data_IF_848831866005
#
_entry.id   IF_848831866005
#
_cell.length_a   1.000
_cell.length_b   1.000
_cell.length_c   1.000
_cell.angle_alpha   90.00
_cell.angle_beta   90.00
_cell.angle_gamma   90.00
#
_symmetry.space_group_name_H-M   'P 1'
#
loop_
_entity.id
_entity.type
_entity.pdbx_description
1 polymer ?
#
# COMPACT_ATOMS: atom_id res chain seq x y z
N UNK A 1 -21.30 -15.96 6.44
CA UNK A 1 -21.49 -14.68 5.89
C UNK A 1 -22.60 -13.70 6.50
N UNK A 2 -23.01 -12.63 5.79
CA UNK A 2 -24.16 -11.89 6.67
C UNK A 2 -25.52 -11.31 5.75
N UNK A 3 -26.60 -11.98 6.09
CA UNK A 3 -27.78 -11.74 5.18
C UNK A 3 -28.70 -10.61 5.59
N UNK A 4 -29.06 -9.63 4.81
CA UNK A 4 -30.20 -8.91 4.95
C UNK A 4 -31.31 -9.00 4.14
N UNK A 5 -32.88 -8.62 4.35
CA UNK A 5 -33.70 -8.38 3.32
C UNK A 5 -34.48 -7.39 3.77
N UNK A 6 -36.14 -7.47 3.10
CA UNK A 6 -36.91 -6.17 3.61
C UNK A 6 -37.05 -6.03 4.63
N UNK A 7 -37.23 -6.91 5.06
CA UNK A 7 -38.13 -7.14 6.81
C UNK A 7 -37.33 -6.79 7.93
N UNK A 8 -35.83 -6.97 7.49
CA UNK A 8 -34.71 -7.29 8.58
C UNK A 8 -33.57 -6.69 8.18
N UNK A 9 -33.13 -5.66 7.84
CA UNK A 9 -32.22 -4.76 7.04
C UNK A 9 -31.27 -3.97 8.11
N UNK A 10 -31.39 -3.92 9.49
CA UNK A 10 -30.81 -3.17 10.60
C UNK A 10 -30.27 -4.36 11.17
N UNK A 11 -30.16 -5.78 11.29
CA UNK A 11 -29.52 -6.62 11.90
C UNK A 11 -29.38 -7.52 11.27
N UNK A 12 -28.26 -7.36 10.11
CA UNK A 12 -27.98 -8.59 9.62
C UNK A 12 -27.90 -10.25 10.15
N UNK A 13 -28.31 -11.11 9.59
CA UNK A 13 -28.60 -12.58 10.27
C UNK A 13 -27.19 -13.32 9.45
N UNK A 14 -26.72 -14.09 10.61
CA UNK A 14 -25.62 -14.37 10.26
C UNK A 14 -25.72 -15.65 9.46
N UNK A 15 -25.11 -15.94 8.45
CA UNK A 15 -25.32 -17.54 7.62
C UNK A 15 -24.14 -18.28 7.21
N UNK A 16 -23.90 -19.86 8.65
CA UNK A 16 -22.73 -20.48 8.62
C UNK A 16 -22.68 -21.38 7.91
N UNK A 17 -21.50 -21.53 6.92
CA UNK A 17 -21.87 -22.34 5.83
C UNK A 17 -20.35 -23.39 6.35
N UNK A 18 -21.20 -24.82 5.98
CA UNK A 18 -19.91 -25.86 6.51
C UNK A 18 -19.76 -26.53 5.13
N UNK A 19 -18.59 -26.72 4.35
CA UNK A 19 -17.93 -27.52 3.15
C UNK A 19 -17.16 -28.72 3.54
N UNK A 20 -16.65 -29.53 2.96
CA UNK A 20 -15.62 -30.43 2.39
C UNK A 20 -14.45 -29.66 2.24
N UNK A 21 -14.36 -29.15 1.15
CA UNK A 21 -13.49 -27.84 0.50
C UNK A 21 -13.83 -26.79 0.26
N UNK A 22 -12.93 -25.47 0.28
CA UNK A 22 -12.94 -23.99 -0.16
C UNK A 22 -13.66 -24.52 -1.06
N UNK A 23 -13.60 -24.79 -2.22
CA UNK A 23 -14.11 -24.35 -4.05
C UNK A 23 -15.53 -24.73 -3.73
N UNK A 24 -15.88 -25.40 -2.62
CA UNK A 24 -17.47 -25.80 -2.67
C UNK A 24 -18.35 -24.44 -1.73
N UNK A 25 -17.31 -23.95 -0.97
CA UNK A 25 -18.07 -22.31 -0.37
C UNK A 25 -18.88 -21.49 -1.29
N UNK A 26 -19.43 -20.93 -0.47
CA UNK A 26 -20.62 -19.63 -1.56
C UNK A 26 -19.19 -18.85 -2.00
N UNK A 27 -18.53 -18.57 -2.87
CA UNK A 27 -17.87 -17.56 -3.41
C UNK A 27 -19.07 -16.41 -4.00
N UNK A 28 -18.92 -15.46 -3.07
CA UNK A 28 -19.82 -14.37 -3.46
C UNK A 28 -18.79 -12.99 -4.17
N UNK A 29 -19.53 -12.94 -5.30
CA UNK A 29 -18.62 -12.25 -6.29
C UNK A 29 -18.59 -10.36 -6.21
N UNK A 30 -20.09 -9.85 -5.05
CA UNK A 30 -19.98 -8.30 -4.94
C UNK A 30 -21.27 -8.55 -3.76
N UNK A 31 -21.13 -7.59 -2.78
CA UNK A 31 -21.99 -6.62 -1.91
C UNK A 31 -23.38 -6.71 -2.33
N UNK A 32 -23.98 -7.24 -2.16
CA UNK A 32 -25.63 -7.00 -2.86
C UNK A 32 -25.96 -7.96 -3.80
N UNK A 33 -25.04 -9.00 -4.36
CA UNK A 33 -25.64 -10.00 -4.89
C UNK A 33 -27.03 -11.06 -3.74
N UNK A 34 -27.63 -11.16 -4.37
CA UNK A 34 -28.45 -12.14 -3.84
C UNK A 34 -28.38 -13.63 -3.98
N UNK A 35 -28.32 -14.60 -2.28
CA UNK A 35 -28.24 -15.66 -2.39
C UNK A 35 -30.10 -16.07 -2.13
N UNK A 36 -29.69 -17.16 -2.41
CA UNK A 36 -31.24 -18.40 -2.26
C UNK A 36 -30.51 -19.17 -1.43
N UNK A 37 -31.05 -19.87 -0.29
CA UNK A 37 -30.95 -20.75 0.55
C UNK A 37 -31.71 -22.05 0.58
N UNK A 38 -31.84 -22.98 0.65
CA UNK A 38 -32.77 -24.44 0.55
C UNK A 38 -32.70 -25.33 1.77
N UNK A 39 -33.34 -25.32 2.69
CA UNK A 39 -33.56 -26.04 3.67
C UNK A 39 -32.18 -26.00 4.53
N UNK A 40 -31.73 -24.56 5.39
CA UNK A 40 -30.82 -24.45 6.37
C UNK A 40 -32.09 -24.03 7.69
N UNK A 41 -30.96 -24.25 8.18
CA UNK A 41 -31.55 -24.58 10.04
C UNK A 41 -31.49 -23.47 10.95
N UNK A 42 -32.25 -22.95 11.30
CA UNK A 42 -32.13 -21.54 11.95
C UNK A 42 -32.72 -21.69 13.56
N UNK A 43 -31.51 -21.27 14.01
CA UNK A 43 -30.80 -21.46 15.40
C UNK A 43 -30.39 -20.19 16.37
N UNK A 44 -30.91 -20.20 17.07
CA UNK A 44 -30.53 -18.86 18.38
C UNK A 44 -29.37 -19.62 19.18
N UNK A 45 -28.23 -18.97 18.40
CA UNK A 45 -27.05 -18.79 19.31
C UNK A 45 -26.51 -17.75 20.00
N UNK A 46 -26.20 -17.60 21.43
CA UNK A 46 -25.78 -16.20 22.19
C UNK A 46 -26.63 -15.35 22.18
N UNK A 47 -28.14 -15.08 22.17
CA UNK A 47 -29.48 -14.61 21.67
C UNK A 47 -28.85 -13.63 19.92
N UNK A 48 -28.74 -14.15 19.31
CA UNK A 48 -28.32 -14.35 17.58
C UNK A 48 -29.13 -14.93 17.21
N UNK A 49 -30.34 -14.94 16.61
CA UNK A 49 -30.82 -15.99 15.59
C UNK A 49 -30.31 -15.98 14.25
N UNK A 50 -29.58 -16.89 13.40
CA UNK A 50 -28.48 -17.42 12.75
C UNK A 50 -28.56 -18.49 12.00
N UNK A 51 -28.45 -18.92 10.64
CA UNK A 51 -28.93 -20.14 9.93
C UNK A 51 -27.68 -20.61 9.49
N UNK A 52 -28.00 -22.00 9.61
CA UNK A 52 -27.33 -22.92 9.45
C UNK A 52 -26.94 -23.97 8.36
N UNK A 53 -26.01 -23.63 7.12
CA UNK A 53 -26.11 -24.40 6.16
C UNK A 53 -25.72 -25.53 6.35
N UNK A 54 -25.84 -27.03 6.19
CA UNK A 54 -25.84 -28.65 6.05
C UNK A 54 -25.49 -29.31 4.80
N UNK A 55 -24.66 -29.20 4.08
CA UNK A 55 -24.26 -29.82 3.32
C UNK A 55 -25.05 -31.27 2.41
N UNK A 56 -25.42 -32.17 3.58
CA UNK A 56 -26.60 -33.31 3.82
C UNK A 56 -27.48 -33.18 3.06
N UNK A 57 -28.19 -31.52 3.20
CA UNK A 57 -29.84 -31.58 2.82
C UNK A 57 -30.04 -29.52 2.97
N UNK A 58 -28.82 -29.20 2.68
CA UNK A 58 -28.91 -27.45 2.50
C UNK A 58 -28.53 -27.30 0.53
N UNK A 59 -28.79 -26.26 0.16
CA UNK A 59 -28.45 -25.97 -0.87
C UNK A 59 -28.49 -24.58 -1.32
N UNK A 60 -27.61 -23.52 -2.21
CA UNK A 60 -27.61 -22.59 -2.42
C UNK A 60 -27.46 -22.40 -4.01
N UNK A 61 -27.64 -21.41 -4.52
CA UNK A 61 -27.83 -20.49 -5.67
C UNK A 61 -27.23 -18.88 -5.72
N UNK A 62 -26.15 -18.05 -6.29
CA UNK A 62 -25.91 -16.77 -5.58
C UNK A 62 -25.83 -16.36 -7.24
N UNK A 63 -26.70 -15.34 -6.83
CA UNK A 63 -27.31 -14.58 -8.60
C UNK A 63 -26.68 -13.04 -8.12
N UNK A 64 -26.17 -11.94 -9.50
CA UNK A 64 -26.09 -10.73 -9.29
C UNK A 64 -27.30 -9.90 -8.86
N UNK A 65 -26.73 -8.93 -7.83
CA UNK A 65 -27.60 -8.05 -7.14
C UNK A 65 -28.49 -7.16 -8.15
N UNK A 66 -27.66 -6.44 -9.13
CA UNK A 66 -28.54 -5.34 -9.97
C UNK A 66 -29.69 -5.91 -10.60
N UNK A 67 -30.36 -4.58 -10.30
CA UNK A 67 -31.54 -4.64 -11.27
C UNK A 67 -31.42 -4.81 -12.95
N UNK A 68 -32.24 -5.83 -13.17
CA UNK A 68 -32.00 -6.27 -15.29
C UNK A 68 -31.37 -6.86 -15.28
N UNK A 69 -30.36 -7.80 -14.43
CA UNK A 69 -29.14 -8.70 -14.75
C UNK A 69 -29.83 -9.82 -14.78
N UNK A 70 -29.23 -10.91 -15.71
CA UNK A 70 -29.77 -12.17 -15.96
C UNK A 70 -30.12 -12.43 -14.41
N UNK A 71 -30.49 -13.81 -14.63
CA UNK A 71 -31.60 -14.85 -13.88
C UNK A 71 -30.76 -15.92 -13.73
N UNK A 72 -29.75 -16.14 -14.31
CA UNK A 72 -29.04 -17.04 -14.06
C UNK A 72 -27.96 -17.49 -12.95
N UNK A 73 -27.81 -18.37 -11.88
CA UNK A 73 -26.78 -18.16 -10.81
C UNK A 73 -25.51 -18.38 -11.34
N UNK A 74 -24.58 -17.35 -10.77
CA UNK A 74 -23.14 -17.69 -11.32
C UNK A 74 -22.50 -18.66 -10.73
N UNK A 75 -22.91 -19.26 -9.34
CA UNK A 75 -22.61 -20.20 -8.41
C UNK A 75 -23.74 -20.89 -7.22
N UNK A 76 -23.69 -22.22 -7.82
CA UNK A 76 -24.55 -23.21 -6.69
C UNK A 76 -23.61 -24.27 -6.50
N UNK A 77 -24.50 -24.58 -5.42
CA UNK A 77 -24.11 -25.84 -4.43
C UNK A 77 -24.10 -26.91 -5.35
N UNK A 78 -24.02 -28.33 -4.67
CA UNK A 78 -24.78 -29.50 -5.16
C UNK A 78 -26.03 -29.47 -4.65
N UNK A 79 -26.96 -29.83 -5.24
CA UNK A 79 -28.23 -30.08 -5.48
C UNK A 79 -29.06 -28.89 -5.62
N UNK A 80 -28.74 -28.02 -5.52
CA UNK A 80 -29.45 -26.62 -6.00
C UNK A 80 -30.63 -27.01 -6.97
N UNK A 81 -31.63 -26.61 -7.01
CA UNK A 81 -32.57 -26.39 -8.14
C UNK A 81 -33.20 -25.14 -7.86
N UNK A 82 -33.15 -24.74 -9.58
CA UNK A 82 -33.70 -23.22 -9.20
C UNK A 82 -35.35 -23.51 -9.67
N UNK A 83 -35.79 -23.06 -8.84
CA UNK A 83 -37.20 -22.87 -8.85
C UNK A 83 -37.85 -21.54 -9.46
N UNK A 84 -38.69 -21.02 -10.02
CA UNK A 84 -39.83 -20.31 -11.02
C UNK A 84 -39.95 -18.99 -10.07
N UNK A 85 -40.62 -20.05 -8.84
CA UNK A 85 -41.34 -18.47 -7.78
C UNK A 85 -39.59 -18.30 -7.31
N UNK A 86 -38.43 -18.19 -7.19
CA UNK A 86 -37.74 -17.73 -6.29
C UNK A 86 -36.90 -16.34 -7.45
N UNK A 87 -37.63 -16.62 -9.14
CA UNK A 87 -37.12 -15.22 -9.79
C UNK A 87 -38.17 -14.36 -8.98
N UNK A 88 -39.35 -14.24 -9.20
CA UNK A 88 -40.04 -12.99 -8.87
C UNK A 88 -39.45 -12.28 -7.18
N UNK A 89 -38.81 -13.31 -6.18
CA UNK A 89 -38.47 -12.89 -5.10
C UNK A 89 -37.10 -12.08 -5.56
N UNK A 90 -35.84 -12.50 -6.18
CA UNK A 90 -34.47 -12.16 -6.32
C UNK A 90 -35.13 -10.78 -7.20
N UNK A 91 -35.88 -10.56 -8.15
CA UNK A 91 -36.06 -9.46 -8.90
C UNK A 91 -36.90 -8.26 -7.68
N UNK A 92 -38.02 -9.02 -6.35
CA UNK A 92 -38.18 -8.23 -5.61
C UNK A 92 -36.91 -7.23 -4.89
N UNK A 93 -35.90 -8.66 -4.57
CA UNK A 93 -34.83 -7.63 -3.52
C UNK A 93 -34.02 -7.28 -4.08
N UNK A 94 -33.54 -7.30 -5.87
CA UNK A 94 -32.89 -6.48 -6.20
C UNK A 94 -33.39 -4.87 -6.39
N UNK A 95 -34.90 -4.81 -6.68
CA UNK A 95 -35.48 -3.54 -6.58
C UNK A 95 -35.51 -3.12 -5.39
N UNK A 96 -35.72 -3.76 -4.21
CA UNK A 96 -35.49 -3.24 -3.04
C UNK A 96 -34.31 -2.52 -2.84
N UNK A 97 -33.25 -3.52 -2.83
CA UNK A 97 -31.93 -2.99 -2.57
C UNK A 97 -31.53 -1.64 -3.50
N UNK A 98 -31.42 -1.78 -4.67
CA UNK A 98 -31.65 -0.13 -5.56
C UNK A 98 -31.87 1.14 -4.42
N UNK A 99 -32.97 0.84 -3.95
CA UNK A 99 -33.86 2.23 -3.05
C UNK A 99 -33.09 1.64 -1.41
N UNK A 100 -32.35 0.78 -1.46
CA UNK A 100 -31.64 0.82 0.20
C UNK A 100 -30.52 0.71 -0.18
N UNK A 101 -29.94 1.59 0.37
CA UNK A 101 -28.24 1.90 0.27
C UNK A 101 -27.98 1.37 1.42
N UNK A 102 -27.27 0.41 1.84
CA UNK A 102 -27.18 -0.20 3.35
C UNK A 102 -26.15 0.94 3.36
N UNK A 103 -25.93 1.79 4.61
CA UNK A 103 -24.98 2.21 4.95
C UNK A 103 -23.98 1.84 5.85
N UNK A 104 -22.76 1.88 4.92
CA UNK A 104 -21.42 1.09 5.20
C UNK A 104 -21.12 2.26 5.89
N UNK A 105 -20.77 2.66 7.62
CA UNK A 105 -20.32 3.41 7.70
C UNK A 105 -18.64 3.82 7.59
N UNK A 106 -18.64 4.91 6.69
CA UNK A 106 -16.99 5.07 6.06
C UNK A 106 -16.29 4.82 6.84
N UNK A 107 -16.01 5.68 8.44
CA UNK A 107 -15.74 5.25 9.47
C UNK A 107 -14.58 4.08 9.56
N UNK A 108 -15.26 2.45 9.15
CA UNK A 108 -14.91 1.59 9.38
C UNK A 108 -13.86 1.27 7.93
N UNK A 109 -13.60 2.03 7.35
CA UNK A 109 -12.27 2.08 6.63
C UNK A 109 -11.57 2.82 5.91
N UNK A 110 -10.77 3.29 6.80
CA UNK A 110 -9.59 4.82 7.19
C UNK A 110 -8.96 4.59 5.50
N UNK A 111 -8.25 5.34 4.97
CA UNK A 111 -7.58 5.61 3.91
C UNK A 111 -6.17 5.32 4.35
N UNK A 112 -5.36 4.98 3.53
CA UNK A 112 -3.75 4.83 4.00
C UNK A 112 -3.36 6.00 4.37
N UNK A 113 -3.66 7.25 4.36
CA UNK A 113 -2.91 8.57 5.29
C UNK A 113 -3.35 8.18 6.39
N UNK A 114 -4.74 7.91 7.26
CA UNK A 114 -5.46 7.31 8.21
C UNK A 114 -4.53 6.33 9.41
N UNK A 115 -4.44 5.29 8.97
CA UNK A 115 -4.09 3.73 9.23
C UNK A 115 -2.63 4.74 10.61
N UNK A 116 -2.95 3.54 11.20
CA UNK A 116 -2.05 3.48 12.70
C UNK A 116 -1.40 2.51 12.92
N UNK A 117 -0.63 1.81 14.05
CA UNK A 117 -0.39 0.14 14.03
C UNK A 117 -1.54 -0.08 14.87
N UNK A 118 -2.86 -0.55 14.77
CA UNK A 118 -3.69 -0.84 15.37
C UNK A 118 -3.80 -3.04 15.01
N UNK A 119 -4.59 -3.32 16.27
CA UNK A 119 -4.67 -4.54 16.26
C UNK A 119 -5.67 -5.14 14.90
N UNK A 120 -6.39 -4.60 14.32
CA UNK A 120 -6.72 -4.78 13.27
C UNK A 120 -7.63 -3.42 12.45
N UNK A 121 -7.43 -3.51 11.03
CA UNK A 121 -8.04 -2.65 10.21
C UNK A 121 -8.75 -2.94 9.11
N UNK A 122 -9.91 -2.47 8.50
CA UNK A 122 -10.22 -2.72 7.26
C UNK A 122 -9.40 -1.26 6.50
N UNK A 123 -9.43 -2.04 5.25
CA UNK A 123 -8.89 -0.95 4.04
C UNK A 123 -10.12 -0.95 2.74
N UNK A 124 -10.02 -0.10 2.11
CA UNK A 124 -10.54 -0.47 0.65
C UNK A 124 -9.27 0.16 -0.40
N UNK A 125 -9.01 -1.05 -1.15
CA UNK A 125 -7.58 -0.20 -1.91
C UNK A 125 -7.91 -0.92 -3.22
N UNK A 126 -6.97 -0.47 -4.00
CA UNK A 126 -6.97 -0.83 -5.63
C UNK A 126 -6.59 -2.21 -5.59
N UNK A 127 -6.34 -3.25 -5.99
CA UNK A 127 -5.41 -4.20 -6.47
C UNK A 127 -4.37 -3.73 -7.65
N UNK A 128 -3.21 -3.08 -7.56
CA UNK A 128 -2.27 -2.54 -8.43
C UNK A 128 -1.41 -3.87 -9.64
N UNK A 129 -1.37 -4.95 -8.53
CA UNK A 129 0.15 -5.76 -9.05
C UNK A 129 -0.25 -6.92 -8.00
N UNK A 130 0.26 -8.05 -7.88
CA UNK A 130 0.32 -8.89 -7.00
C UNK A 130 1.47 -9.89 -7.79
N UNK A 131 2.65 -10.41 -7.25
CA UNK A 131 3.72 -11.49 -7.27
C UNK A 131 3.79 -12.48 -6.46
N UNK A 132 4.77 -13.55 -7.20
CA UNK A 132 5.07 -14.42 -5.80
C UNK A 132 7.07 -14.07 -5.57
N UNK A 133 7.16 -13.35 -4.84
CA UNK A 133 8.33 -13.05 -3.97
C UNK A 133 9.26 -14.02 -3.60
N UNK A 134 9.14 -14.89 -2.79
CA UNK A 134 9.82 -16.24 -2.48
C UNK A 134 8.70 -17.17 -3.09
N UNK A 135 9.68 -18.57 -2.30
CA UNK A 135 8.92 -19.76 -2.87
C UNK A 135 7.30 -20.10 -1.99
N UNK A 136 6.22 -20.25 -2.08
CA UNK A 136 5.15 -19.68 -1.36
C UNK A 136 5.02 -18.79 -1.01
N UNK A 137 5.67 -17.60 -1.29
CA UNK A 137 5.22 -16.03 -0.52
C UNK A 137 5.19 -15.46 -1.65
N UNK A 138 3.84 -14.85 -1.38
CA UNK A 138 2.69 -13.60 -2.11
C UNK A 138 2.87 -12.41 -1.59
N UNK A 139 3.29 -11.41 -2.84
CA UNK A 139 3.10 -9.81 -2.30
C UNK A 139 2.16 -9.06 -3.30
N UNK A 140 1.07 -8.59 -2.39
CA UNK A 140 0.04 -8.01 -3.09
C UNK A 140 0.37 -6.01 -3.20
N UNK A 141 0.22 -5.92 -3.67
CA UNK A 141 0.69 -4.29 -4.37
C UNK A 141 -0.60 -3.64 -4.34
N UNK A 142 -1.06 -2.73 -2.86
CA UNK A 142 -2.57 -2.02 -2.83
C UNK A 142 -2.51 -0.71 -2.89
N UNK A 143 -3.54 0.15 -3.29
CA UNK A 143 -3.53 1.67 -3.03
C UNK A 143 -4.93 1.90 -3.40
N UNK A 144 -5.18 3.04 -2.43
CA UNK A 144 -6.30 3.91 -2.60
C UNK A 144 -6.50 5.18 -2.64
N UNK A 145 -4.88 5.89 -3.29
CA UNK A 145 -4.79 7.49 -3.72
C UNK A 145 -4.28 8.34 -2.75
N UNK A 146 -3.86 7.70 -1.68
CA UNK A 146 -3.30 8.01 -0.11
C UNK A 146 -2.12 8.26 0.42
N UNK A 147 -1.22 9.17 0.69
CA UNK A 147 0.02 8.62 1.28
C UNK A 147 0.06 8.13 2.68
N UNK A 148 0.22 6.89 3.33
CA UNK A 148 0.34 6.45 4.36
C UNK A 148 1.47 7.76 5.20
N UNK A 149 0.88 7.72 6.59
CA UNK A 149 1.86 8.38 7.11
C UNK A 149 3.42 8.11 7.65
N UNK A 150 4.14 8.88 7.40
CA UNK A 150 5.93 8.68 7.81
C UNK A 150 5.83 8.00 9.14
N UNK A 151 6.50 6.70 9.17
CA UNK A 151 7.29 6.34 10.45
C UNK A 151 8.57 6.61 10.63
N UNK A 152 8.84 6.59 11.67
CA UNK A 152 10.33 6.27 12.59
C UNK A 152 10.95 5.25 11.79
N UNK A 153 12.23 5.99 12.39
CA UNK A 153 13.47 4.65 11.64
C UNK A 153 14.21 3.91 13.21
N UNK A 154 14.34 3.09 13.28
CA UNK A 154 14.01 2.12 14.39
C UNK A 154 16.10 1.78 14.48
N UNK A 155 16.55 1.68 13.02
CA UNK A 155 17.91 1.37 12.47
C UNK A 155 18.83 2.03 12.96
N UNK A 156 20.24 1.87 13.74
CA UNK A 156 21.04 1.81 14.00
C UNK A 156 21.72 2.68 12.65
N UNK A 157 22.63 4.02 13.22
CA UNK A 157 23.03 4.46 11.38
C UNK A 157 24.54 3.56 11.42
N UNK A 158 24.70 3.10 12.78
CA UNK A 158 26.46 2.62 12.67
C UNK A 158 26.19 1.09 12.02
N UNK A 159 24.99 0.70 11.82
CA UNK A 159 24.94 -0.57 11.87
C UNK A 159 24.53 -0.38 9.63
N UNK A 160 23.87 0.65 9.90
CA UNK A 160 23.52 1.09 8.03
C UNK A 160 24.45 0.16 7.14
N UNK A 161 26.19 -0.33 7.84
CA UNK A 161 27.10 -0.60 6.79
C UNK A 161 26.76 -2.14 6.64
N UNK A 162 26.83 -2.72 7.18
CA UNK A 162 26.36 -4.19 7.46
C UNK A 162 24.87 -5.12 7.39
N UNK A 163 24.00 -3.97 7.89
CA UNK A 163 22.49 -4.42 7.10
C UNK A 163 21.64 -2.97 6.55
N UNK A 164 22.22 -2.40 5.73
CA UNK A 164 21.27 -1.20 5.16
C UNK A 164 19.96 -1.51 4.89
N UNK A 165 19.09 -0.45 5.00
CA UNK A 165 17.63 -0.40 5.02
C UNK A 165 17.45 -0.92 3.91
N UNK A 166 16.33 -1.49 3.76
CA UNK A 166 15.49 -1.91 2.13
C UNK A 166 14.71 -0.97 1.73
N UNK A 167 15.13 -0.55 -0.01
CA UNK A 167 14.26 -0.09 -0.63
C UNK A 167 12.93 -0.18 -0.81
N UNK A 168 12.87 -1.55 -0.17
CA UNK A 168 11.60 -2.36 -0.81
C UNK A 168 11.16 -3.51 -0.07
N UNK A 169 9.95 -3.92 0.63
CA UNK A 169 9.42 -4.85 1.25
C UNK A 169 9.71 -6.52 0.64
N UNK A 170 9.80 -6.46 -0.99
CA UNK A 170 10.13 -7.54 -1.63
C UNK A 170 11.56 -8.08 -1.65
N UNK A 171 11.81 -9.59 -1.85
CA UNK A 171 12.55 -9.68 -1.85
C UNK A 171 13.57 -9.50 -3.24
N UNK A 172 12.94 -9.36 -4.40
CA UNK A 172 13.85 -8.91 -5.72
C UNK A 172 12.44 -7.78 -6.25
N UNK A 173 13.27 -6.80 -6.75
CA UNK A 173 12.37 -5.55 -7.06
C UNK A 173 11.60 -6.26 -8.14
N UNK A 174 11.05 -4.99 -8.67
CA UNK A 174 9.71 -4.83 -9.44
C UNK A 174 10.18 -4.85 -11.08
N UNK A 175 10.05 -5.41 -12.03
CA UNK A 175 10.63 -5.00 -13.23
C UNK A 175 10.09 -3.18 -13.41
N UNK A 176 10.86 -2.69 -14.47
CA UNK A 176 10.80 -1.56 -14.76
C UNK A 176 9.19 -1.43 -15.88
N UNK A 177 8.88 -2.67 -16.45
CA UNK A 177 7.75 -2.83 -17.14
C UNK A 177 6.49 -2.44 -16.09
N UNK A 178 6.91 -3.28 -14.68
CA UNK A 178 5.63 -3.45 -13.77
C UNK A 178 5.64 -2.17 -13.15
N UNK A 179 6.70 -1.48 -12.85
CA UNK A 179 6.86 -0.09 -11.73
C UNK A 179 6.16 0.83 -12.69
N UNK A 180 6.52 0.92 -14.40
CA UNK A 180 5.79 1.96 -15.11
C UNK A 180 4.20 1.72 -15.01
N UNK A 181 3.90 0.85 -15.04
CA UNK A 181 2.13 0.74 -14.82
C UNK A 181 1.73 0.73 -13.40
N UNK A 182 2.44 1.08 -12.39
CA UNK A 182 1.97 1.82 -11.17
C UNK A 182 1.70 3.27 -10.83
N UNK A 183 0.84 3.66 -10.07
CA UNK A 183 0.76 4.73 -9.79
C UNK A 183 2.06 5.49 -9.90
N UNK A 184 1.95 6.70 -9.62
CA UNK A 184 3.57 7.72 -9.39
C UNK A 184 2.79 8.29 -8.13
N UNK A 185 1.45 8.27 -7.97
CA UNK A 185 1.19 9.02 -6.23
C UNK A 185 0.43 8.24 -5.55
N UNK A 186 0.23 9.04 -3.98
CA UNK A 186 0.24 8.00 -2.98
C UNK A 186 0.91 6.37 -2.36
N UNK A 187 0.77 6.06 -1.56
CA UNK A 187 1.39 5.24 -1.34
C UNK A 187 1.09 3.72 -1.72
N UNK A 188 1.65 3.01 -2.12
CA UNK A 188 1.55 1.67 -2.19
C UNK A 188 2.06 0.57 -1.21
N UNK A 189 0.75 0.18 -0.64
CA UNK A 189 0.55 -0.68 0.25
C UNK A 189 0.97 -2.39 -0.18
N UNK A 190 2.27 -2.80 0.62
CA UNK A 190 2.43 -4.16 0.07
C UNK A 190 1.73 -4.97 1.34
N UNK A 191 1.27 -6.20 0.66
CA UNK A 191 0.43 -7.08 1.70
C UNK A 191 0.83 -8.10 1.36
N UNK A 192 1.14 -9.22 2.66
CA UNK A 192 1.23 -10.43 2.50
C UNK A 192 0.29 -11.36 3.47
N UNK A 193 0.49 -12.62 2.60
CA UNK A 193 -0.10 -13.41 3.55
C UNK A 193 0.36 -14.37 4.53
N UNK A 194 -0.46 -14.36 6.06
CA UNK A 194 0.42 -15.53 6.52
C UNK A 194 0.08 -16.92 5.87
N UNK A 195 1.51 -17.72 5.82
CA UNK A 195 1.56 -19.04 5.24
C UNK A 195 1.05 -20.28 5.31
N UNK A 196 0.19 -20.02 5.89
CA UNK A 196 -1.17 -21.29 5.95
C UNK A 196 -2.87 -20.55 5.09
N UNK A 197 -2.02 -19.35 4.23
CA UNK A 197 -3.52 -18.97 3.93
C UNK A 197 -2.94 -18.67 2.14
N UNK A 198 -1.97 -18.72 1.52
CA UNK A 198 -1.31 -18.72 0.50
C UNK A 198 -2.29 -19.01 -0.68
N UNK A 199 -2.22 -20.51 -0.66
CA UNK A 199 -2.98 -21.31 -1.28
C UNK A 199 -4.65 -21.22 -1.59
N UNK A 200 -5.35 -19.99 -0.81
CA UNK A 200 -6.72 -20.51 -0.14
C UNK A 200 -7.05 -18.93 -1.03
N UNK A 201 -6.16 -18.43 -1.47
CA UNK A 201 -7.03 -16.74 -1.34
C UNK A 201 -6.09 -16.22 -2.84
N UNK A 202 -4.75 -16.74 -3.35
CA UNK A 202 -4.47 -16.39 -4.27
C UNK A 202 -5.43 -16.19 -5.89
N UNK A 203 -5.94 -17.59 -6.18
CA UNK A 203 -7.31 -17.37 -7.00
C UNK A 203 -8.22 -16.91 -7.34
N UNK A 204 -7.97 -15.97 -6.03
CA UNK A 204 -9.50 -14.83 -5.96
C UNK A 204 -8.81 -13.40 -6.03
N UNK A 205 -7.71 -13.40 -6.63
CA UNK A 205 -6.68 -11.93 -6.62
C UNK A 205 -7.32 -11.35 -8.06
N UNK A 206 -7.65 -10.51 -8.76
CA UNK A 206 -7.88 -9.50 -9.41
C UNK A 206 -6.78 -8.30 -9.67
N UNK A 207 -5.92 -8.40 -10.71
CA UNK A 207 -5.53 -6.97 -10.85
C UNK A 207 -6.51 -5.61 -11.20
N UNK A 208 -6.36 -4.33 -11.17
CA UNK A 208 -7.33 -2.76 -11.58
C UNK A 208 -8.55 -3.02 -11.17
N UNK A 209 -9.04 -4.19 -9.73
CA UNK A 209 -10.03 -4.41 -9.16
C UNK A 209 -10.29 -3.79 -7.74
N UNK A 210 -10.95 -2.56 -7.23
CA UNK A 210 -11.32 -2.23 -5.53
C UNK A 210 -11.98 -3.61 -5.05
N UNK A 211 -11.32 -3.54 -3.77
CA UNK A 211 -11.45 -4.63 -2.50
C UNK A 211 -11.28 -3.44 -1.46
N UNK A 212 -12.25 -4.43 -0.47
CA UNK A 212 -11.97 -4.26 0.54
C UNK A 212 -11.66 -5.19 1.77
N UNK A 213 -10.18 -4.92 2.31
CA UNK A 213 -10.01 -5.82 2.67
C UNK A 213 -10.46 -5.85 4.08
N UNK A 214 -10.68 -6.48 5.21
CA UNK A 214 -11.79 -6.81 6.35
C UNK A 214 -10.53 -7.43 7.27
N UNK A 215 -10.34 -6.88 8.64
CA UNK A 215 -9.43 -7.43 9.64
C UNK A 215 -8.27 -7.90 9.25
N UNK A 216 -7.62 -6.85 8.47
CA UNK A 216 -6.38 -6.96 8.13
C UNK A 216 -5.16 -6.77 9.70
N UNK A 217 -4.24 -7.21 9.75
CA UNK A 217 -3.26 -6.72 10.59
C UNK A 217 -2.16 -5.90 9.79
N UNK A 218 -2.03 -4.43 10.79
CA UNK A 218 -0.72 -3.66 9.54
C UNK A 218 0.42 -3.57 10.78
N UNK A 219 1.90 -3.73 9.77
CA UNK A 219 2.78 -3.78 10.83
C UNK A 219 3.85 -2.51 10.43
N UNK A 220 4.94 -1.66 10.78
CA UNK A 220 5.88 -1.21 10.85
C UNK A 220 6.90 -2.20 10.59
N UNK A 221 7.91 -2.09 9.42
CA UNK A 221 8.98 -2.78 8.92
C UNK A 221 10.25 -2.16 8.28
N UNK A 222 11.05 -1.47 9.13
CA UNK A 222 12.28 -0.55 8.56
C UNK A 222 11.71 0.56 8.18
N UNK A 223 10.22 1.26 8.71
CA UNK A 223 9.50 2.43 8.22
C UNK A 223 8.98 2.02 7.40
N UNK A 224 8.37 1.44 7.05
CA UNK A 224 7.70 1.06 5.77
C UNK A 224 6.42 0.53 6.38
N UNK A 225 4.93 0.61 5.91
CA UNK A 225 3.84 -0.34 6.05
C UNK A 225 4.26 -1.41 5.27
N UNK A 226 3.32 -2.10 6.25
CA UNK A 226 3.25 -3.52 5.77
C UNK A 226 2.02 -4.35 6.30
N UNK A 227 0.94 -4.54 4.98
CA UNK A 227 -0.36 -5.86 5.30
C UNK A 227 0.40 -6.46 6.04
N UNK A 228 -0.73 -7.50 6.72
CA UNK A 228 -0.64 -9.01 6.92
C UNK A 228 -1.66 -9.56 6.85
N UNK A 229 -2.31 -10.67 5.93
CA UNK A 229 -3.29 -11.38 5.69
C UNK A 229 -3.44 -12.27 6.69
N UNK A 230 -4.78 -12.54 8.05
CA UNK A 230 -4.68 -12.95 8.88
C UNK A 230 -6.06 -14.39 8.47
N UNK A 231 -5.87 -15.25 9.23
CA UNK A 231 -6.77 -16.10 8.97
C UNK A 231 -8.07 -15.76 9.12
N UNK A 232 -8.25 -14.73 10.06
CA UNK A 232 -9.59 -13.67 10.38
C UNK A 232 -9.41 -12.68 9.14
N UNK A 233 -8.57 -12.47 8.64
CA UNK A 233 -8.99 -11.51 7.21
C UNK A 233 -9.98 -12.33 6.21
N UNK A 234 -9.90 -10.73 5.50
CA UNK A 234 -11.26 -11.13 4.53
C UNK A 234 -11.50 -10.55 3.24
N UNK A 235 -11.31 -10.67 1.93
CA UNK A 235 -11.22 -10.17 1.20
C UNK A 235 -12.78 -9.90 0.03
N UNK A 236 -12.98 -8.98 0.04
CA UNK A 236 -14.21 -8.50 -0.94
C UNK A 236 -14.41 -7.62 -2.05
N UNK A 237 -14.31 -7.59 -3.11
CA UNK A 237 -14.88 -6.90 -4.34
C UNK A 237 -15.38 -5.77 -4.24
N UNK A 238 -15.36 -4.60 -4.68
CA UNK A 238 -16.21 -3.46 -4.66
C UNK A 238 -16.24 -2.97 -6.27
N UNK A 239 -17.65 -2.66 -5.95
CA UNK A 239 -18.07 -2.10 -7.69
C UNK A 239 -16.94 -0.55 -7.28
N UNK A 240 -17.22 0.11 -8.36
CA UNK A 240 -16.47 1.63 -8.60
C UNK A 240 -17.36 2.25 -8.59
N UNK A 241 -18.80 2.04 -8.27
CA UNK A 241 -19.56 3.25 -7.94
C UNK A 241 -20.11 3.47 -6.40
N UNK A 242 -19.61 2.47 -5.67
CA UNK A 242 -19.63 2.25 -4.16
C UNK A 242 -18.73 4.09 -3.75
N UNK A 243 -19.67 4.46 -2.83
CA UNK A 243 -19.33 6.01 -2.47
C UNK A 243 -17.83 5.78 -1.76
N UNK A 244 -17.43 4.93 -1.26
CA UNK A 244 -16.11 5.10 -0.77
C UNK A 244 -14.58 5.13 -1.43
N UNK A 245 -15.34 4.00 -3.00
CA UNK A 245 -14.10 4.18 -3.82
C UNK A 245 -14.14 5.47 -5.02
N UNK A 246 -15.62 6.00 -4.81
CA UNK A 246 -15.88 7.53 -5.45
C UNK A 246 -14.79 8.15 -4.90
N UNK A 247 -14.82 8.60 -3.28
CA UNK A 247 -13.94 9.47 -2.59
C UNK A 247 -12.81 9.36 -2.62
N UNK A 248 -12.13 7.89 -2.64
CA UNK A 248 -10.76 7.83 -3.04
C UNK A 248 -10.33 8.29 -4.36
N UNK A 249 -11.15 7.78 -5.62
CA UNK A 249 -10.61 8.20 -6.84
C UNK A 249 -10.61 9.73 -6.86
N UNK A 250 -11.96 10.53 -6.32
CA UNK A 250 -11.56 12.32 -6.08
C UNK A 250 -10.05 12.27 -5.67
N UNK A 251 -10.02 12.38 -4.52
CA UNK A 251 -8.89 12.67 -3.44
C UNK A 251 -7.68 11.96 -4.39
N UNK A 252 -7.50 11.01 -5.17
CA UNK A 252 -6.50 10.91 -5.83
C UNK A 252 -6.22 11.62 -6.85
N UNK A 253 -6.47 12.68 -7.09
CA UNK A 253 -6.04 13.87 -8.05
C UNK A 253 -5.90 15.42 -6.86
N UNK A 254 -5.92 15.16 -6.04
CA UNK A 254 -6.15 16.39 -4.96
C UNK A 254 -4.20 16.35 -4.53
N UNK A 255 -3.35 16.02 -5.14
CA UNK A 255 -2.03 15.61 -4.95
C UNK A 255 -1.19 16.60 -3.80
N UNK A 256 -0.71 15.91 -2.43
CA UNK A 256 -0.65 17.08 -1.81
C UNK A 256 1.20 16.78 -0.99
N UNK A 257 2.55 17.46 -1.49
CA UNK A 257 3.47 17.13 -0.96
C UNK A 257 3.56 17.65 0.51
N UNK A 258 4.31 17.40 1.74
CA UNK A 258 4.76 17.53 2.81
C UNK A 258 5.12 18.61 2.83
N UNK A 259 4.62 19.48 3.93
CA UNK A 259 5.77 20.95 4.01
C UNK A 259 7.26 20.53 4.07
N UNK A 260 8.03 20.67 3.41
CA UNK A 260 9.72 20.91 3.58
C UNK A 260 10.14 21.65 4.52
N UNK A 261 11.34 21.73 5.53
CA UNK A 261 11.55 22.17 6.21
C UNK A 261 12.74 22.55 5.99
N UNK A 262 13.07 24.03 6.55
CA UNK A 262 14.01 24.81 5.90
C UNK A 262 15.19 24.88 5.97
N UNK A 263 15.63 23.17 5.66
CA UNK A 263 17.20 22.64 6.07
C UNK A 263 17.88 22.48 5.24
N UNK A 264 17.41 22.48 3.91
CA UNK A 264 18.12 22.40 2.42
C UNK A 264 17.88 23.58 1.47
N UNK A 265 18.65 23.91 1.15
CA UNK A 265 18.32 25.37 -0.09
C UNK A 265 18.59 24.40 -1.39
N UNK A 266 17.88 25.05 -2.62
CA UNK A 266 18.27 24.69 -3.43
C UNK A 266 19.48 25.97 -4.14
N UNK A 267 20.51 25.43 -4.86
CA UNK A 267 21.40 26.56 -5.12
C UNK A 267 21.17 27.48 -6.78
N UNK A 268 20.85 26.80 -7.09
CA UNK A 268 20.12 27.30 -8.62
C UNK A 268 18.27 27.38 -8.26
N UNK A 269 17.74 28.21 -8.01
CA UNK A 269 16.25 28.31 -7.44
C UNK A 269 15.69 28.14 -9.48
N UNK A 270 15.52 26.71 -9.78
CA UNK A 270 14.40 26.47 -11.08
C UNK A 270 13.29 26.35 -10.13
N UNK A 271 12.21 26.81 -10.72
CA UNK A 271 10.99 26.88 -10.47
C UNK A 271 10.08 25.69 -10.66
N UNK A 272 10.86 24.58 -10.76
CA UNK A 272 10.50 23.71 -11.03
C UNK A 272 9.59 22.82 -10.11
N UNK A 273 8.02 22.13 -10.37
CA UNK A 273 7.59 21.63 -9.21
C UNK A 273 7.59 20.31 -9.00
N UNK A 274 8.06 19.67 -7.80
CA UNK A 274 8.44 18.80 -6.68
C UNK A 274 7.79 17.34 -7.47
N UNK A 275 8.20 16.54 -7.82
CA UNK A 275 7.66 15.30 -8.47
C UNK A 275 8.05 14.44 -7.09
N UNK A 276 7.64 12.91 -7.14
CA UNK A 276 7.58 11.91 -6.35
C UNK A 276 8.43 10.93 -7.11
N UNK A 277 9.58 10.41 -5.83
CA UNK A 277 10.39 9.09 -6.44
C UNK A 277 9.69 8.03 -7.26
N UNK A 278 8.79 7.78 -7.01
CA UNK A 278 7.61 6.80 -8.27
C UNK A 278 8.17 7.81 -9.44
N UNK A 279 7.39 8.92 -9.92
CA UNK A 279 7.78 9.35 -11.26
C UNK A 279 9.46 9.39 -11.76
N UNK A 280 10.22 9.87 -10.76
CA UNK A 280 11.45 9.48 -11.10
C UNK A 280 12.70 8.34 -11.66
N UNK A 281 11.88 7.28 -10.77
CA UNK A 281 11.80 5.75 -11.16
C UNK A 281 11.32 5.30 -12.82
N UNK A 282 10.10 6.06 -12.55
CA UNK A 282 9.25 5.25 -13.69
C UNK A 282 9.84 6.13 -15.22
N UNK A 283 10.15 7.43 -14.92
CA UNK A 283 10.85 8.55 -16.01
C UNK A 283 11.38 8.03 -17.15
N UNK A 284 10.53 7.99 -18.37
CA UNK A 284 10.30 7.51 -19.77
C UNK A 284 12.05 8.27 -20.43
N UNK A 285 12.88 8.36 -19.75
CA UNK A 285 14.52 9.57 -20.45
C UNK A 285 15.07 8.77 -19.41
N UNK A 286 16.46 7.88 -19.47
CA UNK A 286 17.40 7.24 -18.62
C UNK A 286 17.94 8.74 -17.90
N UNK A 287 18.24 9.91 -18.60
CA UNK A 287 19.32 10.85 -17.72
C UNK A 287 18.23 12.46 -18.06
N UNK A 288 17.87 12.53 -16.72
CA UNK A 288 16.91 13.75 -16.63
C UNK A 288 16.94 14.68 -15.03
N UNK A 289 17.04 15.87 -14.81
CA UNK A 289 16.78 15.94 -13.42
C UNK A 289 15.60 16.71 -12.97
N UNK A 290 15.14 16.30 -11.69
CA UNK A 290 14.16 16.50 -11.15
C UNK A 290 14.23 17.10 -9.26
N UNK A 291 13.26 17.64 -9.37
CA UNK A 291 12.83 18.53 -8.03
C UNK A 291 12.13 17.23 -6.74
N UNK A 292 12.47 17.18 -5.53
CA UNK A 292 11.58 16.06 -5.14
C UNK A 292 11.62 16.49 -3.67
N UNK A 293 10.34 16.50 -2.79
CA UNK A 293 10.56 16.48 -1.44
C UNK A 293 10.49 15.35 -1.02
N UNK A 294 11.51 14.76 -0.25
CA UNK A 294 11.82 13.33 0.31
C UNK A 294 12.29 13.61 1.89
N UNK A 295 12.40 12.48 2.89
CA UNK A 295 13.38 12.62 4.05
C UNK A 295 14.53 11.53 3.70
N UNK A 296 15.98 11.84 4.55
CA UNK A 296 16.78 11.07 4.33
C UNK A 296 16.75 10.21 5.44
N UNK A 297 16.66 8.96 5.12
CA UNK A 297 16.44 7.73 6.14
C UNK A 297 17.39 7.30 6.48
N UNK A 298 18.71 6.88 5.81
CA UNK A 298 19.97 6.56 5.83
C UNK A 298 21.18 7.11 5.07
N UNK A 299 22.46 6.78 5.30
CA UNK A 299 23.61 7.45 4.93
C UNK A 299 24.72 6.43 4.96
N UNK A 300 25.38 5.90 3.88
CA UNK A 300 26.34 5.48 4.00
C UNK A 300 27.95 5.93 3.19
N UNK A 301 28.94 6.34 4.02
CA UNK A 301 29.26 6.34 5.19
C UNK A 301 28.33 7.36 6.05
N UNK A 302 27.92 6.50 7.36
CA UNK A 302 27.38 7.68 8.11
C UNK A 302 28.17 9.00 9.41
N UNK A 303 29.39 8.45 9.20
CA UNK A 303 30.54 9.22 10.22
C UNK A 303 31.30 10.14 9.09
N UNK A 304 31.19 11.39 9.71
CA UNK A 304 31.53 12.79 9.38
C UNK A 304 33.26 12.31 8.88
N UNK A 305 34.07 11.45 9.59
CA UNK A 305 35.61 11.28 9.14
C UNK A 305 35.70 10.37 8.03
N UNK A 306 35.06 9.51 7.42
CA UNK A 306 34.55 8.89 6.42
C UNK A 306 34.12 9.38 5.22
N UNK A 307 33.57 10.68 4.94
CA UNK A 307 32.87 11.38 4.04
C UNK A 307 33.59 11.40 3.04
N UNK A 308 35.12 11.61 3.47
CA UNK A 308 36.18 12.16 2.61
C UNK A 308 36.71 11.00 1.80
N UNK A 309 36.74 10.62 0.66
CA UNK A 309 37.92 9.69 0.08
C UNK A 309 39.52 10.22 -0.02
N UNK A 310 40.11 8.72 0.23
CA UNK A 310 41.75 9.25 0.66
C UNK A 310 41.99 10.52 -0.55
N UNK A 311 41.39 10.78 -1.64
CA UNK A 311 41.68 12.05 -2.77
C UNK A 311 41.16 13.24 -2.50
N UNK A 312 40.43 13.24 -0.99
CA UNK A 312 39.74 14.48 -0.11
C UNK A 312 38.54 14.94 -0.69
N UNK A 313 38.15 14.04 -1.82
CA UNK A 313 36.41 14.08 -2.18
C UNK A 313 35.42 14.14 -1.57
N UNK A 314 34.47 14.25 -1.22
CA UNK A 314 33.32 13.62 -0.69
C UNK A 314 33.23 12.54 -1.67
N UNK A 315 32.43 11.29 -1.22
CA UNK A 315 31.85 10.01 -1.14
C UNK A 315 31.13 9.69 -0.22
N UNK A 316 29.06 9.80 -0.41
CA UNK A 316 28.42 9.04 0.57
C UNK A 316 27.46 8.53 -0.94
N UNK A 317 26.45 7.70 0.18
CA UNK A 317 25.52 7.25 -0.33
C UNK A 317 24.35 7.72 0.40
N UNK A 318 22.98 7.92 0.41
CA UNK A 318 22.13 8.34 0.81
C UNK A 318 21.03 7.44 0.57
N UNK A 319 20.21 7.43 1.49
CA UNK A 319 18.91 6.81 1.18
C UNK A 319 17.79 7.50 1.15
N UNK A 320 17.01 7.67 0.04
CA UNK A 320 15.55 8.66 0.19
C UNK A 320 14.76 8.20 -0.18
N UNK A 321 13.95 8.58 0.68
CA UNK A 321 12.66 8.13 0.73
C UNK A 321 11.42 9.19 0.79
N UNK A 322 9.87 8.56 0.21
CA UNK A 322 9.08 10.00 -0.07
C UNK A 322 7.97 8.60 -0.02
N UNK A 323 6.57 8.94 0.32
CA UNK A 323 5.45 8.19 0.24
C UNK A 323 5.01 6.86 -0.82
N UNK A 324 6.01 6.82 -1.95
CA UNK A 324 6.08 6.30 -3.13
C UNK A 324 6.81 5.68 -3.24
N UNK A 325 8.67 5.78 -2.82
CA UNK A 325 9.25 5.00 -2.85
C UNK A 325 10.65 5.17 -2.01
N UNK A 326 11.42 4.68 -2.34
CA UNK A 326 13.07 4.87 -1.62
C UNK A 326 13.76 4.47 -2.89
N UNK A 327 14.83 5.44 -2.64
CA UNK A 327 16.18 5.20 -3.65
C UNK A 327 17.40 5.14 -3.26
N UNK A 328 18.30 4.96 -3.46
CA UNK A 328 19.90 5.07 -3.42
C UNK A 328 19.66 6.32 -4.10
N UNK A 329 20.68 7.55 -3.21
CA UNK A 329 21.72 8.46 -4.44
C UNK A 329 22.40 8.93 -4.03
N UNK A 330 23.94 9.14 -5.09
CA UNK A 330 24.89 9.47 -4.60
C UNK A 330 25.08 10.83 -4.55
N UNK A 331 26.02 11.39 -3.58
CA UNK A 331 26.92 12.28 -3.33
C UNK A 331 28.41 12.07 -3.31
N UNK A 332 28.51 12.90 -4.67
CA UNK A 332 30.14 12.78 -4.93
C UNK A 332 30.73 14.11 -5.25
N UNK A 333 32.11 14.62 -5.28
CA UNK A 333 33.16 15.74 -5.20
C UNK A 333 32.42 16.90 -5.11
N UNK A 334 31.91 17.69 -5.95
CA UNK A 334 31.48 19.17 -6.48
C UNK A 334 30.34 18.76 -5.37
N UNK A 335 29.51 18.10 -5.78
CA UNK A 335 28.05 18.10 -5.57
C UNK A 335 28.12 17.49 -3.40
N UNK A 336 29.28 17.15 -3.00
CA UNK A 336 29.39 17.22 -1.61
C UNK A 336 29.57 18.32 -1.22
N UNK A 337 30.62 19.22 -1.83
CA UNK A 337 30.98 20.49 -1.45
C UNK A 337 29.69 20.89 -1.40
N UNK A 338 29.00 21.16 -2.66
CA UNK A 338 27.90 22.27 -2.36
C UNK A 338 26.71 21.83 -1.10
N UNK A 339 26.72 20.43 -1.19
CA UNK A 339 26.07 19.70 0.27
C UNK A 339 26.13 20.49 1.48
N UNK A 340 27.69 20.33 1.51
CA UNK A 340 28.51 20.52 3.11
C UNK A 340 28.56 22.10 3.26
N UNK A 341 28.60 23.17 1.93
CA UNK A 341 29.00 24.15 2.01
C UNK A 341 30.30 24.19 1.83
N UNK A 342 30.86 23.78 1.59
CA UNK A 342 32.67 23.50 1.69
C UNK A 342 33.30 22.35 1.87
N UNK A 343 34.15 22.50 3.12
CA UNK A 343 35.02 21.28 3.82
C UNK A 343 35.11 21.95 5.52
N UNK A 344 33.38 22.06 5.79
CA UNK A 344 33.54 22.17 7.46
C UNK A 344 34.18 20.95 8.36
N UNK A 345 34.78 21.57 9.60
CA UNK A 345 34.97 20.74 10.56
C UNK A 345 34.26 19.33 10.23
N UNK A 346 34.57 18.74 11.25
CA UNK A 346 34.12 17.44 11.59
C UNK A 346 32.77 17.75 12.22
N UNK A 347 33.03 18.55 13.45
CA UNK A 347 31.53 18.51 13.98
C UNK A 347 30.45 19.11 13.81
N UNK A 348 30.75 19.70 12.52
CA UNK A 348 30.10 20.76 11.66
C UNK A 348 29.51 19.47 10.62
N UNK A 349 30.12 18.89 10.28
CA UNK A 349 29.63 17.74 9.13
C UNK A 349 29.02 17.01 9.82
N UNK A 350 29.66 16.59 11.11
CA UNK A 350 28.38 15.71 11.70
C UNK A 350 26.92 16.26 12.31
N UNK A 351 27.23 17.61 12.66
CA UNK A 351 25.78 18.30 13.29
C UNK A 351 24.85 18.16 11.98
N UNK A 352 25.29 18.38 10.45
CA UNK A 352 24.77 18.83 9.20
C UNK A 352 24.23 17.37 9.08
N UNK A 353 24.50 16.42 9.27
CA UNK A 353 24.21 15.12 8.93
C UNK A 353 23.24 14.24 9.74
N UNK A 354 23.38 14.36 11.02
CA UNK A 354 22.38 14.40 12.26
C UNK A 354 21.12 15.21 11.88
N UNK A 355 21.21 16.93 11.63
CA UNK A 355 19.72 17.18 11.36
C UNK A 355 18.82 16.36 9.96
N UNK A 356 20.04 16.18 8.76
CA UNK A 356 18.96 15.23 7.26
C UNK A 356 18.82 13.65 8.06
N UNK A 357 19.51 13.16 9.11
CA UNK A 357 19.03 12.15 9.11
C UNK A 357 17.69 11.98 10.70
N UNK A 358 18.02 13.20 11.07
CA UNK A 358 16.74 13.31 12.53
C UNK A 358 17.24 12.31 13.37
N UNK A 359 17.93 12.45 13.37
CA UNK A 359 19.04 12.48 14.94
C UNK A 359 18.59 12.95 15.85
N UNK A 360 18.52 12.26 16.56
CA UNK A 360 18.50 13.06 18.43
C UNK A 360 19.44 12.94 19.60
N UNK A 361 19.53 13.70 20.87
CA UNK A 361 20.66 13.89 21.20
C UNK A 361 20.75 12.53 22.29
N UNK A 362 18.92 12.03 22.20
CA UNK A 362 19.19 10.86 23.19
C UNK A 362 19.46 9.18 22.25
N UNK A 363 21.00 9.14 22.95
CA UNK A 363 21.60 7.65 22.87
C UNK A 363 20.47 6.58 21.85
N UNK A 364 20.51 6.10 20.76
CA UNK A 364 19.54 4.58 20.53
C UNK A 364 17.96 5.40 20.12
N UNK A 365 17.93 6.52 20.37
CA UNK A 365 16.65 6.77 20.13
C UNK A 365 16.15 7.07 18.72
N UNK A 366 14.71 6.33 18.23
CA UNK A 366 14.00 6.20 17.27
C UNK A 366 14.32 7.77 16.33
N UNK A 367 14.72 7.54 15.21
CA UNK A 367 14.76 8.92 14.20
C UNK A 367 13.85 8.91 13.49
N UNK A 368 13.48 10.53 13.19
CA UNK A 368 12.48 10.61 12.05
C UNK A 368 12.94 12.06 11.30
N UNK A 369 13.27 11.44 10.49
CA UNK A 369 14.20 12.63 9.07
C UNK A 369 13.00 13.52 8.92
N UNK A 370 13.76 14.38 9.06
CA UNK A 370 12.49 15.91 8.45
C UNK A 370 12.53 15.67 6.93
N UNK A 371 11.49 16.25 6.06
CA UNK A 371 11.05 16.76 5.24
C UNK A 371 11.82 17.99 4.41
N UNK A 372 12.43 17.11 3.22
CA UNK A 372 13.47 18.10 2.51
C UNK A 372 13.16 18.15 1.26
N UNK A 373 13.97 19.48 0.41
CA UNK A 373 13.58 19.46 -0.85
C UNK A 373 15.38 19.50 -1.45
N UNK A 374 15.26 18.23 -2.49
CA UNK A 374 16.63 18.20 -2.77
C UNK A 374 16.11 18.14 -4.50
N UNK A 375 17.50 18.36 -5.26
CA UNK A 375 17.88 18.06 -6.79
C UNK A 375 18.45 17.27 -6.88
N UNK A 376 17.99 15.86 -7.88
CA UNK A 376 18.07 15.03 -7.79
C UNK A 376 18.20 14.72 -9.62
N UNK A 377 19.61 14.39 -10.21
CA UNK A 377 19.70 13.77 -11.17
C UNK A 377 19.88 12.43 -11.74
N UNK A 378 19.64 12.06 -13.26
CA UNK A 378 19.68 10.15 -13.20
C UNK A 378 20.35 10.38 -14.40
N UNK A 379 21.81 9.52 -14.06
CA UNK A 379 22.49 9.05 -15.28
C UNK A 379 22.66 7.62 -15.10
N UNK A 380 23.86 7.25 -16.24
CA UNK A 380 23.80 6.06 -16.81
C UNK A 380 25.02 5.75 -16.66
N UNK A 381 26.09 4.74 -15.48
CA UNK A 381 27.12 4.27 -15.55
C UNK A 381 28.17 3.59 -16.91
N UNK A 382 26.91 2.69 -17.48
CA UNK A 382 27.23 2.14 -18.39
C UNK A 382 26.41 2.31 -19.60
N UNK A 383 27.29 2.61 -20.92
CA UNK A 383 26.61 2.67 -22.11
C UNK A 383 25.45 2.11 -22.67
N UNK A 384 26.33 0.28 -22.45
CA UNK A 384 25.93 -0.60 -22.92
C UNK A 384 24.34 -0.98 -22.42
N UNK A 385 24.63 -1.02 -21.18
CA UNK A 385 22.90 -1.29 -20.16
C UNK A 385 22.23 0.29 -19.71
N UNK A 386 22.03 0.83 -20.07
CA UNK A 386 22.04 2.35 -19.90
C UNK A 386 20.53 2.41 -18.77
N UNK A 387 19.87 1.18 -18.55
CA UNK A 387 18.39 1.00 -17.65
C UNK A 387 18.64 0.62 -16.69
N UNK A 388 19.81 -0.91 -16.85
CA UNK A 388 19.97 -1.30 -15.28
C UNK A 388 20.96 -0.39 -15.00
N UNK A 389 21.86 0.25 -15.52
CA UNK A 389 23.30 1.09 -14.69
C UNK A 389 22.64 2.62 -14.34
N UNK A 390 21.30 2.48 -14.44
CA UNK A 390 20.84 3.96 -14.08
C UNK A 390 20.74 4.27 -12.57
N UNK A 391 21.41 5.54 -12.44
CA UNK A 391 21.67 5.80 -11.17
C UNK A 391 21.39 7.15 -10.58
N UNK A 392 21.05 7.19 -9.33
CA UNK A 392 20.44 9.20 -9.01
C UNK A 392 21.42 9.82 -8.18
N UNK A 393 21.84 11.17 -8.43
CA UNK A 393 22.87 11.87 -7.76
C UNK A 393 22.02 13.04 -7.09
N UNK A 394 22.73 13.67 -5.82
CA UNK A 394 22.21 15.07 -5.67
C UNK A 394 23.17 16.08 -6.02
N UNK A 395 22.41 16.68 -6.48
CA UNK A 395 22.69 18.27 -6.98
C UNK A 395 22.22 19.26 -6.75
N UNK A 396 23.37 20.68 -6.76
CA UNK A 396 22.75 21.66 -6.54
C UNK A 396 21.59 22.08 -5.10
N UNK A 397 21.99 21.31 -4.08
CA UNK A 397 21.55 21.22 -2.99
C UNK A 397 21.66 21.67 -1.87
N UNK A 398 21.88 22.59 -0.89
CA UNK A 398 22.99 23.02 0.18
C UNK A 398 22.02 22.74 1.62
N UNK A 399 23.10 22.14 2.60
CA UNK A 399 22.45 22.21 3.95
C UNK A 399 22.47 23.64 4.47
N UNK A 400 21.45 24.08 5.07
CA UNK A 400 21.63 25.44 5.89
C UNK A 400 21.68 25.48 7.09
N UNK A 401 21.32 24.73 7.39
CA UNK A 401 20.18 24.63 8.97
C UNK A 401 21.29 25.16 10.18
N UNK A 402 20.83 26.43 10.37
CA UNK A 402 21.02 26.57 11.71
C UNK A 402 19.77 26.56 12.72
N UNK A 403 19.51 25.73 13.61
CA UNK A 403 18.48 25.60 14.07
C UNK A 403 18.26 27.30 15.23
#
# INVERSE_FOLDING_TARGET
>A
MRIIDETNHQIAMAVNIFEENVERLPRVAAVGDVIVLCCVEVKSFKGEVNATFDKRFSSFGLYKGKDGDDLDPYHVSSYFHHIREDESLIVKLRKWLMNFQPHEDSCNFPMLREIKEETSVNLACKILHFCEAAKDEWIIFAWDGTNTPPNVICSKLEEEINSPLPLQLEPLPLSREVLCTLPVVGSILRMTFDADLVKNHLHLLNVDKWVKFMNMRLKVVDGLWLGVFTPQSKLQYTPNEDGLIVERQRLSEEWLFPKPSFITEEVNQDHAIPVTLMTVLTHSEVTAKFKCVVRVVAATPCQAENLLSSTGEYRMRLTLEDSTARIHAFVTAKDGEVLFDGYPDIDELTRKLNILLGVNEVKDAPRNPPWVCVCLKSFCVSKTDVWSSRTFKIFDTKIVGDT
#
